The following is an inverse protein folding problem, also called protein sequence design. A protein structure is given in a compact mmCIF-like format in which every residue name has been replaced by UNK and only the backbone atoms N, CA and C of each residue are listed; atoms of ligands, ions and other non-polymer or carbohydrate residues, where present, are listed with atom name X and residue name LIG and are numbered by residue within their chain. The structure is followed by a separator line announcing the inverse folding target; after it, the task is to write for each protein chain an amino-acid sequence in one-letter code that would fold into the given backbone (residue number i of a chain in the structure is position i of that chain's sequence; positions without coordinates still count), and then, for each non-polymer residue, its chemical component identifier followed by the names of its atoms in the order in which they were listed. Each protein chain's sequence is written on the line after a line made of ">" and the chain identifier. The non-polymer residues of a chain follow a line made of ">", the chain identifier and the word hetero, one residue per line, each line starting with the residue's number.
data_IF_945409195321
#
_entry.id   IF_945409195321
#
_cell.length_a   1.000
_cell.length_b   1.000
_cell.length_c   1.000
_cell.angle_alpha   90.00
_cell.angle_beta   90.00
_cell.angle_gamma   90.00
#
_symmetry.space_group_name_H-M   'P 1'
#
loop_
_entity.id
_entity.type
_entity.pdbx_description
1 polymer ?
#
# COMPACT_ATOMS: atom_id res chain seq x y z
N UNK A 1 6.48 -0.21 -2.36
CA UNK A 1 5.38 0.25 -1.88
C UNK A 1 4.47 0.52 -3.09
N UNK A 2 4.74 0.45 -4.65
CA UNK A 2 3.23 0.32 -5.26
C UNK A 2 3.57 2.17 -6.43
N UNK A 3 4.38 2.76 -5.78
CA UNK A 3 4.25 4.23 -6.70
C UNK A 3 4.63 4.43 -7.48
N UNK A 4 4.50 4.89 -8.67
CA UNK A 4 5.37 5.30 -9.98
C UNK A 4 5.20 6.81 -9.77
N UNK A 5 6.56 7.57 -10.09
CA UNK A 5 6.10 8.94 -10.09
C UNK A 5 6.71 9.50 -11.54
N UNK A 6 6.23 10.33 -12.12
CA UNK A 6 6.66 10.43 -13.24
C UNK A 6 6.21 12.53 -13.43
N UNK A 7 7.51 12.64 -13.84
CA UNK A 7 8.24 13.63 -13.66
C UNK A 7 8.13 14.99 -15.29
N UNK A 8 7.70 16.16 -15.47
CA UNK A 8 7.26 16.10 -16.44
C UNK A 8 8.99 17.43 -16.31
N UNK A 9 9.83 17.37 -17.24
CA UNK A 9 11.26 18.39 -16.83
C UNK A 9 11.52 19.70 -17.77
N UNK A 10 10.39 19.15 -18.44
CA UNK A 10 10.03 20.44 -19.67
C UNK A 10 9.52 21.68 -18.58
N UNK A 11 8.65 21.70 -17.85
CA UNK A 11 7.77 22.21 -16.70
C UNK A 11 8.35 23.38 -16.23
N UNK A 12 9.59 23.22 -16.03
CA UNK A 12 10.35 23.94 -15.07
C UNK A 12 10.32 24.14 -13.94
N UNK A 13 10.05 22.63 -13.21
CA UNK A 13 9.49 22.83 -11.66
C UNK A 13 7.94 23.16 -11.24
N UNK A 14 7.69 23.55 -12.21
CA UNK A 14 6.64 24.39 -11.88
C UNK A 14 5.20 23.71 -11.94
N UNK A 15 4.95 22.27 -12.39
CA UNK A 15 3.98 21.43 -12.39
C UNK A 15 4.06 20.15 -11.69
N UNK A 16 3.33 19.54 -11.21
CA UNK A 16 3.24 18.74 -10.10
C UNK A 16 3.08 17.17 -10.86
N UNK A 17 3.87 16.63 -10.40
CA UNK A 17 4.57 15.29 -10.82
C UNK A 17 3.26 14.23 -10.45
N UNK A 18 2.85 13.77 -11.92
CA UNK A 18 2.39 12.32 -12.22
C UNK A 18 2.14 10.98 -10.83
N UNK A 19 1.35 10.88 -10.31
CA UNK A 19 1.39 9.54 -9.72
C UNK A 19 0.75 8.37 -9.86
N UNK A 20 1.29 7.45 -10.67
CA UNK A 20 0.65 6.54 -11.06
C UNK A 20 0.68 5.12 -9.79
N UNK A 21 -0.23 4.42 -9.44
CA UNK A 21 -0.25 3.24 -8.29
C UNK A 21 -0.50 2.17 -8.75
N UNK A 22 0.46 0.89 -8.03
CA UNK A 22 -0.15 -0.42 -8.77
C UNK A 22 -0.41 -0.95 -7.47
N UNK A 23 -0.86 -2.16 -7.57
CA UNK A 23 -1.81 -2.51 -6.53
C UNK A 23 -0.77 -3.56 -5.53
N UNK A 24 0.78 -4.16 -6.45
CA UNK A 24 1.56 -4.61 -5.68
C UNK A 24 2.99 -3.97 -5.96
N UNK A 25 4.09 -4.16 -5.07
CA UNK A 25 5.32 -3.52 -5.35
C UNK A 25 6.04 -3.68 -6.75
N UNK A 26 6.26 -1.91 -7.08
CA UNK A 26 7.11 -1.77 -8.47
C UNK A 26 8.65 -2.51 -8.11
N UNK A 27 9.33 -3.17 -8.60
CA UNK A 27 10.78 -3.57 -8.38
C UNK A 27 11.27 -2.47 -9.60
N UNK A 28 10.99 -2.28 -10.87
CA UNK A 28 11.60 -1.90 -11.71
C UNK A 28 10.50 -0.80 -12.64
N UNK A 29 11.46 -0.27 -13.18
CA UNK A 29 10.75 0.82 -13.94
C UNK A 29 12.38 1.06 -15.43
N UNK A 30 11.51 0.87 -16.65
CA UNK A 30 12.49 1.00 -18.36
C UNK A 30 11.58 1.85 -18.96
N UNK A 31 12.40 2.97 -19.55
CA UNK A 31 12.29 3.31 -20.47
C UNK A 31 11.91 2.58 -22.06
N UNK A 32 11.09 3.33 -23.10
CA UNK A 32 11.00 2.74 -23.83
C UNK A 32 11.67 3.27 -24.94
N UNK A 33 12.13 3.04 -26.29
CA UNK A 33 12.51 3.82 -27.38
C UNK A 33 11.62 4.70 -28.23
N UNK A 34 10.20 4.39 -27.93
CA UNK A 34 9.06 5.51 -28.18
C UNK A 34 8.75 6.26 -27.49
N UNK A 35 9.12 6.72 -26.36
CA UNK A 35 8.77 7.64 -24.94
C UNK A 35 7.56 7.24 -24.01
N UNK A 36 6.80 5.72 -24.20
CA UNK A 36 6.65 5.43 -23.61
C UNK A 36 6.89 4.21 -22.47
N UNK A 37 6.67 3.87 -21.12
CA UNK A 37 7.54 3.47 -20.26
C UNK A 37 7.04 2.25 -19.98
N UNK A 38 7.85 1.29 -18.91
CA UNK A 38 7.13 -0.17 -18.75
C UNK A 38 7.63 -0.43 -17.04
N UNK A 39 6.57 -1.17 -16.18
CA UNK A 39 7.03 -1.31 -14.95
C UNK A 39 6.72 -2.46 -14.46
N UNK A 40 7.60 -3.14 -13.81
CA UNK A 40 7.55 -4.89 -13.47
C UNK A 40 7.01 -5.02 -12.31
N UNK A 41 6.15 -5.96 -11.32
CA UNK A 41 5.70 -5.80 -10.24
C UNK A 41 5.42 -7.05 -9.82
N UNK A 42 5.43 -6.99 -8.27
CA UNK A 42 6.08 -8.04 -7.62
C UNK A 42 4.83 -9.13 -7.74
N UNK A 43 3.75 -9.05 -8.64
CA UNK A 43 2.46 -9.32 -8.93
C UNK A 43 2.83 -10.78 -10.11
N UNK A 44 4.20 -10.22 -10.77
CA UNK A 44 4.35 -10.88 -11.65
C UNK A 44 4.21 -10.28 -13.09
N UNK A 45 3.18 -9.65 -13.40
CA UNK A 45 2.72 -8.30 -14.54
C UNK A 45 3.94 -6.99 -14.69
N UNK A 46 3.64 -7.04 -15.96
CA UNK A 46 4.44 -6.25 -17.08
C UNK A 46 3.65 -4.98 -17.16
N UNK A 47 3.63 -4.01 -17.20
CA UNK A 47 2.79 -3.10 -18.00
C UNK A 47 3.25 -1.85 -18.24
N UNK A 48 2.70 -1.22 -19.47
CA UNK A 48 3.28 -0.19 -20.31
C UNK A 48 2.28 1.17 -20.33
N UNK A 49 2.85 2.02 -20.19
CA UNK A 49 2.17 3.43 -19.97
C UNK A 49 2.45 3.90 -21.11
N UNK A 50 1.20 4.21 -21.92
CA UNK A 50 1.33 5.30 -22.79
C UNK A 50 0.60 6.45 -23.08
N UNK A 51 0.97 7.85 -23.54
CA UNK A 51 0.28 8.57 -24.22
C UNK A 51 -0.44 8.76 -25.41
N UNK A 52 -0.06 7.66 -26.24
CA UNK A 52 -0.43 7.73 -27.44
C UNK A 52 -1.68 6.99 -27.42
N UNK A 53 -2.64 7.30 -28.13
CA UNK A 53 -4.37 6.62 -28.13
C UNK A 53 -3.92 5.55 -28.84
N UNK A 54 -3.63 5.37 -29.71
CA UNK A 54 -3.30 3.98 -30.93
C UNK A 54 -3.01 3.16 -30.27
N UNK A 55 -2.27 3.25 -29.01
CA UNK A 55 -1.53 1.71 -28.14
C UNK A 55 -1.97 1.86 -26.63
N UNK A 56 -3.12 2.74 -27.09
CA UNK A 56 -3.56 2.43 -25.24
C UNK A 56 -4.40 0.72 -24.90
N UNK A 57 -4.04 0.16 -24.12
CA UNK A 57 -4.87 -0.80 -23.84
C UNK A 57 -6.37 -1.16 -23.57
N UNK A 58 -7.47 -1.94 -23.82
CA UNK A 58 -8.69 -1.66 -24.41
C UNK A 58 -9.03 -0.97 -22.44
N UNK A 59 -10.46 -0.74 -22.49
CA UNK A 59 -11.44 -0.11 -21.32
C UNK A 59 -11.82 -1.38 -20.15
N UNK A 60 -11.46 -2.76 -21.00
CA UNK A 60 -11.83 -3.40 -19.97
C UNK A 60 -10.78 -3.50 -19.19
N UNK A 61 -9.15 -4.12 -19.96
CA UNK A 61 -7.85 -3.93 -19.04
C UNK A 61 -7.68 -2.88 -18.14
N UNK A 62 -8.18 -1.47 -18.31
CA UNK A 62 -7.89 -0.34 -18.09
C UNK A 62 -8.50 -0.06 -16.45
N UNK A 63 -9.52 -1.06 -16.34
CA UNK A 63 -10.65 -1.29 -15.43
C UNK A 63 -10.50 -2.18 -14.65
N UNK A 64 -9.78 -3.16 -15.18
CA UNK A 64 -9.12 -4.29 -14.33
C UNK A 64 -7.92 -3.90 -13.49
N UNK A 65 -6.92 -2.72 -14.04
CA UNK A 65 -6.07 -2.22 -13.42
C UNK A 65 -6.50 -1.37 -12.61
N UNK A 66 -7.76 -0.72 -12.80
CA UNK A 66 -8.40 0.67 -11.38
C UNK A 66 -8.63 -0.06 -10.73
N UNK A 67 -9.46 -1.34 -10.78
CA UNK A 67 -10.05 -2.33 -9.54
C UNK A 67 -8.96 -2.66 -8.84
N UNK A 68 -7.91 -3.53 -9.27
CA UNK A 68 -6.99 -3.90 -8.89
C UNK A 68 -6.18 -2.74 -7.64
N UNK A 69 -5.81 -1.62 -8.07
CA UNK A 69 -5.26 -0.35 -7.27
C UNK A 69 -6.25 -0.25 -5.88
N UNK A 70 -7.57 -0.10 -6.77
CA UNK A 70 -8.78 -0.07 -6.04
C UNK A 70 -8.64 -0.86 -4.55
N UNK A 71 -8.50 -2.39 -4.99
CA UNK A 71 -8.63 -2.95 -3.73
C UNK A 71 -7.55 -3.18 -3.25
N UNK A 72 -6.03 -2.57 -3.21
CA UNK A 72 -4.92 -2.92 -3.11
C UNK A 72 -4.91 -2.12 -2.26
N UNK A 73 -5.11 -0.53 -2.45
CA UNK A 73 -5.21 0.41 -1.41
C UNK A 73 -6.27 0.78 -0.37
N UNK A 74 -7.90 0.33 -0.65
CA UNK A 74 -8.17 -0.35 0.73
C UNK A 74 -7.55 -1.18 1.09
N UNK A 75 -7.35 -2.48 1.38
CA UNK A 75 -6.41 -3.00 1.88
C UNK A 75 -5.13 -2.53 2.95
N UNK A 76 -4.35 -1.84 2.38
CA UNK A 76 -3.54 -0.76 3.00
C UNK A 76 -4.11 0.03 3.89
N UNK A 77 -5.28 0.29 3.87
CA UNK A 77 -5.92 1.52 4.40
C UNK A 77 -6.71 0.71 5.81
N UNK A 78 -6.95 -0.57 5.63
CA UNK A 78 -8.08 -1.54 6.77
C UNK A 78 -6.90 -1.37 8.09
N UNK A 79 -7.36 -1.19 8.95
CA UNK A 79 -7.29 -1.44 10.31
C UNK A 79 -7.46 -3.19 10.57
N UNK A 80 -7.49 -3.72 11.32
CA UNK A 80 -8.18 -4.90 11.81
C UNK A 80 -9.72 -4.78 11.65
N UNK A 81 -10.47 -5.47 11.03
CA UNK A 81 -11.68 -5.87 11.06
C UNK A 81 -12.48 -5.98 12.42
N UNK A 82 -13.44 -5.38 12.78
CA UNK A 82 -14.22 -5.65 13.93
C UNK A 82 -14.55 -6.70 14.63
N UNK A 83 -14.64 -8.11 13.87
CA UNK A 83 -14.21 -9.14 13.62
C UNK A 83 -12.97 -9.51 14.70
N UNK A 84 -12.01 -9.48 13.91
CA UNK A 84 -10.47 -9.46 14.41
C UNK A 84 -10.52 -8.37 15.62
N UNK A 85 -10.51 -7.63 15.93
CA UNK A 85 -10.97 -6.87 17.55
C UNK A 85 -11.55 -7.60 18.22
N UNK A 86 -12.61 -8.04 17.62
CA UNK A 86 -13.64 -8.78 19.34
C UNK A 86 -12.96 -9.89 20.05
N UNK A 87 -11.77 -10.75 18.91
CA UNK A 87 -10.76 -11.80 18.63
C UNK A 87 -9.96 -11.29 19.89
N UNK A 88 -9.48 -10.22 20.04
CA UNK A 88 -8.43 -9.35 21.00
C UNK A 88 -8.54 -9.63 22.69
N UNK A 89 -7.77 -9.77 23.43
CA UNK A 89 -7.91 -10.29 24.62
C UNK A 89 -8.19 -8.20 25.00
N UNK A 90 -8.94 -8.14 25.87
CA UNK A 90 -9.67 -6.93 26.91
C UNK A 90 -8.29 -6.71 27.47
N UNK A 91 -8.47 -5.17 27.14
CA UNK A 91 -7.40 -4.32 27.36
C UNK A 91 -7.38 -4.20 29.78
N UNK A 92 -8.71 -4.35 29.80
CA UNK A 92 -8.45 -4.63 31.39
C UNK A 92 -7.68 -5.95 31.84
N UNK A 93 -7.13 -6.67 30.77
CA UNK A 93 -6.65 -7.89 31.33
C UNK A 93 -4.91 -8.10 30.78
N UNK A 94 -4.74 -6.77 31.04
CA UNK A 94 -3.26 -6.48 29.97
C UNK A 94 -2.41 -6.61 31.44
N UNK A 95 -2.69 -6.27 32.55
CA UNK A 95 -1.93 -6.29 33.58
C UNK A 95 -2.13 -7.99 33.88
N UNK A 96 -2.43 -9.25 33.83
CA UNK A 96 -2.43 -10.28 33.87
C UNK A 96 -0.98 -10.77 33.10
N UNK A 97 -0.73 -9.86 31.88
CA UNK A 97 0.20 -10.37 31.10
C UNK A 97 1.02 -9.90 31.48
N UNK A 98 1.90 -10.84 31.87
CA UNK A 98 3.84 -10.21 31.68
C UNK A 98 4.42 -9.99 30.74
N UNK A 99 4.85 -9.36 29.88
CA UNK A 99 6.18 -8.93 28.84
C UNK A 99 7.25 -9.96 29.19
N UNK A 100 7.78 -10.81 28.20
CA UNK A 100 9.06 -11.53 28.10
C UNK A 100 10.14 -10.94 27.51
N UNK A 101 9.96 -9.52 27.09
CA UNK A 101 11.33 -9.08 26.27
C UNK A 101 10.97 -7.44 26.02
N UNK A 102 11.58 -6.65 25.85
CA UNK A 102 11.80 -5.51 25.69
C UNK A 102 11.31 -4.86 24.23
N UNK A 103 10.32 -4.01 24.07
CA UNK A 103 9.73 -4.15 23.16
C UNK A 103 9.03 -4.54 22.45
N UNK A 104 8.50 -5.59 23.24
CA UNK A 104 7.47 -6.68 23.07
C UNK A 104 6.26 -5.75 22.54
N UNK A 105 5.56 -5.93 21.81
CA UNK A 105 3.95 -5.63 21.26
C UNK A 105 2.94 -6.16 21.22
N UNK A 106 1.92 -6.18 21.85
CA UNK A 106 0.43 -7.35 22.13
C UNK A 106 -0.19 -5.95 21.65
N UNK A 107 -1.40 -6.63 20.81
CA UNK A 107 -2.93 -5.93 20.50
C UNK A 107 -3.57 -5.88 21.31
N UNK A 108 -4.64 -5.24 21.69
CA UNK A 108 -5.85 -5.34 22.91
C UNK A 108 -6.60 -4.66 22.80
N UNK A 109 -7.98 -5.44 22.50
CA UNK A 109 -9.33 -4.46 22.40
C UNK A 109 -9.62 -3.53 23.38
N UNK A 110 -9.60 -2.32 23.20
CA UNK A 110 -10.68 -1.41 23.81
C UNK A 110 -11.46 -0.52 23.68
N UNK A 111 -12.69 -0.84 24.48
CA UNK A 111 -13.70 -0.18 23.83
C UNK A 111 -13.99 0.04 22.40
N UNK A 112 -13.75 -1.65 21.74
CA UNK A 112 -13.79 -1.56 20.38
C UNK A 112 -13.18 -1.51 19.60
N UNK A 113 -12.03 -0.66 19.58
CA UNK A 113 -10.99 -0.15 18.88
C UNK A 113 -9.35 -0.85 19.67
N UNK A 114 -8.98 -1.64 18.35
CA UNK A 114 -7.79 -2.09 18.99
C UNK A 114 -6.99 -1.82 18.84
N UNK A 115 -6.01 -1.36 20.14
CA UNK A 115 -4.80 -0.78 20.72
C UNK A 115 -3.39 -1.67 20.85
N UNK A 116 -2.54 -1.37 20.54
CA UNK A 116 -0.72 -1.72 20.50
C UNK A 116 -0.16 -1.24 22.41
N UNK A 117 0.09 -2.35 22.88
CA UNK A 117 0.36 -2.09 23.47
C UNK A 117 2.25 -2.43 24.05
N UNK A 118 3.30 -1.82 24.58
CA UNK A 118 4.53 -2.12 24.35
C UNK A 118 4.82 -2.24 25.49
N UNK A 119 5.78 -3.74 25.98
CA UNK A 119 6.07 -3.33 27.15
C UNK A 119 7.94 -3.21 26.87
N UNK A 120 8.28 -1.86 28.34
CA UNK A 120 9.46 -1.99 28.19
C UNK A 120 10.36 -2.41 29.54
N UNK A 121 11.11 -2.71 29.77
CA UNK A 121 12.44 -2.65 31.20
C UNK A 121 12.57 -1.56 31.77
N UNK A 122 12.35 -0.21 31.14
CA UNK A 122 12.39 1.07 31.96
C UNK A 122 11.35 0.78 32.50
N UNK A 123 11.92 0.93 33.90
CA UNK A 123 10.42 1.42 35.17
C UNK A 123 10.92 3.08 35.45
#
# INVERSE_FOLDING_TARGET
>A
DGHVIVWDLAAGGGAEPQTILHASCVWRVEPLSNGDFCTASDDGTVRIFTRATERMASSEERQVFADDVAAATAKKQGGPSAEEIAKLPVWEQNHEKRGTSEGQVQLFQKGGIAIAAQWSLDS
#
